data_IF_711213738053
#
_entry.id   IF_711213738053
#
_cell.length_a   1.000
_cell.length_b   1.000
_cell.length_c   1.000
_cell.angle_alpha   90.00
_cell.angle_beta   90.00
_cell.angle_gamma   90.00
#
_symmetry.space_group_name_H-M   'P 1'
#
loop_
_entity.id
_entity.type
_entity.pdbx_description
1 polymer ?
#
# COMPACT_ATOMS: atom_id res chain seq x y z
N UNK A 1 58.06 -7.17 -22.38
CA UNK A 1 56.43 -6.73 -22.40
C UNK A 1 55.99 -4.91 -21.23
N UNK A 2 55.76 -4.41 -21.76
CA UNK A 2 55.16 -2.87 -21.43
C UNK A 2 55.09 -2.83 -19.81
N UNK A 3 55.21 -2.45 -18.75
CA UNK A 3 55.17 -2.57 -17.44
C UNK A 3 53.30 -2.04 -17.38
N UNK A 4 53.19 -1.21 -18.21
CA UNK A 4 51.34 -1.27 -17.79
C UNK A 4 50.63 -2.30 -18.64
N UNK A 5 51.11 -2.78 -19.59
CA UNK A 5 50.40 -4.76 -20.00
C UNK A 5 50.39 -5.22 -18.64
N UNK A 6 51.72 -5.68 -18.00
CA UNK A 6 51.55 -6.14 -16.46
C UNK A 6 50.55 -5.71 -15.72
N UNK A 7 50.48 -4.34 -15.66
CA UNK A 7 49.52 -3.76 -14.82
C UNK A 7 48.25 -4.41 -15.12
N UNK A 8 47.73 -3.83 -16.60
CA UNK A 8 46.14 -4.20 -16.61
C UNK A 8 46.36 -6.14 -16.69
N UNK A 9 47.13 -6.49 -17.22
CA UNK A 9 46.83 -8.27 -16.28
C UNK A 9 46.87 -8.45 -15.17
N UNK A 10 47.45 -8.18 -14.29
CA UNK A 10 47.36 -8.28 -12.82
C UNK A 10 45.94 -7.88 -12.20
N UNK A 11 45.29 -6.41 -12.52
CA UNK A 11 44.33 -5.78 -12.48
C UNK A 11 43.18 -6.81 -12.85
N UNK A 12 43.02 -7.59 -13.78
CA UNK A 12 42.21 -8.27 -14.67
C UNK A 12 42.37 -9.95 -14.20
N UNK A 13 42.93 -10.56 -13.37
CA UNK A 13 43.36 -11.37 -13.02
C UNK A 13 42.70 -11.06 -11.38
N UNK A 14 43.13 -10.16 -11.06
CA UNK A 14 42.14 -9.56 -9.27
C UNK A 14 40.94 -9.62 -9.45
N UNK A 15 40.62 -8.69 -10.70
CA UNK A 15 38.99 -8.88 -10.96
C UNK A 15 38.51 -10.09 -11.38
N UNK A 16 39.27 -11.23 -11.76
CA UNK A 16 38.52 -12.29 -12.22
C UNK A 16 38.41 -13.25 -10.95
N UNK A 17 39.46 -12.77 -9.97
CA UNK A 17 39.77 -13.58 -9.08
C UNK A 17 38.24 -13.54 -7.72
N UNK A 18 38.50 -12.19 -7.74
CA UNK A 18 37.18 -11.34 -6.99
C UNK A 18 35.74 -12.08 -7.17
N UNK A 19 35.85 -11.92 -8.79
CA UNK A 19 34.47 -12.27 -9.09
C UNK A 19 34.09 -13.75 -8.90
N UNK A 20 34.80 -14.12 -8.53
CA UNK A 20 34.54 -15.90 -8.34
C UNK A 20 34.60 -16.05 -6.79
N UNK A 21 35.91 -15.34 -6.35
CA UNK A 21 35.90 -15.71 -4.51
C UNK A 21 34.63 -15.24 -3.81
N UNK A 22 33.86 -14.31 -4.21
CA UNK A 22 33.14 -13.52 -3.59
C UNK A 22 32.07 -14.46 -3.10
N UNK A 23 31.49 -14.57 -4.79
CA UNK A 23 30.05 -15.31 -4.90
C UNK A 23 30.13 -16.78 -3.67
N UNK A 24 31.26 -17.41 -4.13
CA UNK A 24 31.57 -18.90 -3.67
C UNK A 24 31.77 -18.65 -2.07
N UNK A 25 32.40 -17.72 -1.25
CA UNK A 25 32.45 -17.37 -0.17
C UNK A 25 30.96 -16.88 0.23
N UNK A 26 30.51 -16.07 0.04
CA UNK A 26 29.34 -15.91 0.39
C UNK A 26 28.24 -16.88 0.45
N UNK A 27 28.21 -18.23 -0.84
CA UNK A 27 27.26 -19.00 -0.82
C UNK A 27 27.84 -20.18 0.10
N UNK A 28 29.26 -20.12 0.46
CA UNK A 28 29.53 -21.19 1.45
C UNK A 28 29.29 -20.96 2.85
N UNK A 29 29.65 -19.54 2.79
CA UNK A 29 29.42 -19.20 4.48
C UNK A 29 28.23 -18.10 5.12
N UNK A 30 28.43 -17.05 4.37
CA UNK A 30 27.58 -16.13 4.27
C UNK A 30 28.17 -14.14 4.25
N UNK A 31 27.35 -13.54 3.77
CA UNK A 31 27.59 -12.17 3.47
C UNK A 31 28.70 -11.31 4.42
N UNK A 32 28.76 -12.26 5.96
CA UNK A 32 29.36 -11.85 6.87
C UNK A 32 31.04 -12.23 6.74
N UNK A 33 31.34 -13.02 5.55
CA UNK A 33 32.86 -13.12 4.65
C UNK A 33 33.23 -11.74 4.61
N UNK A 34 32.33 -11.53 4.00
CA UNK A 34 32.70 -10.12 2.96
C UNK A 34 32.11 -8.80 3.48
N UNK A 35 32.58 -8.23 4.62
CA UNK A 35 31.95 -6.90 4.75
C UNK A 35 32.13 -6.05 4.33
N UNK A 36 33.13 -5.65 3.62
CA UNK A 36 33.57 -4.80 2.56
C UNK A 36 32.81 -4.73 0.95
N UNK A 37 32.42 -5.63 0.56
CA UNK A 37 31.63 -6.05 -0.32
C UNK A 37 30.58 -5.98 -0.16
N UNK A 38 29.76 -6.66 0.91
CA UNK A 38 28.46 -5.68 1.37
C UNK A 38 27.95 -4.41 1.80
N UNK A 39 28.94 -3.55 2.27
CA UNK A 39 29.06 -2.19 2.24
C UNK A 39 29.06 -1.05 0.98
N UNK A 40 29.42 -2.39 -0.31
CA UNK A 40 29.47 -1.33 -1.54
C UNK A 40 28.26 -1.74 -2.21
N UNK A 41 27.60 -2.49 -2.44
CA UNK A 41 26.33 -3.56 -2.37
C UNK A 41 25.26 -2.81 -1.74
N UNK A 42 25.12 -2.67 -0.42
CA UNK A 42 23.53 -2.27 0.27
C UNK A 42 22.95 -1.04 -0.29
N UNK A 43 22.12 -1.25 -0.75
CA UNK A 43 21.07 -0.08 -1.62
C UNK A 43 20.98 1.03 -0.61
N UNK A 44 21.46 0.75 0.68
CA UNK A 44 20.93 1.56 1.83
C UNK A 44 20.64 1.08 2.96
N UNK A 45 20.02 1.84 4.23
CA UNK A 45 19.73 0.96 5.62
C UNK A 45 19.02 0.45 5.45
N UNK A 46 18.73 -0.37 6.47
CA UNK A 46 17.55 -1.28 6.98
C UNK A 46 16.41 -0.19 7.64
N UNK A 47 15.46 -0.60 7.96
CA UNK A 47 14.43 0.03 8.70
C UNK A 47 14.48 -0.47 10.20
N UNK A 48 14.18 0.49 10.94
CA UNK A 48 14.35 0.03 12.66
C UNK A 48 13.96 -0.74 13.57
N UNK A 49 12.99 -1.41 12.51
CA UNK A 49 12.16 -3.01 12.87
C UNK A 49 13.42 -4.13 12.68
N UNK A 50 13.99 -3.90 11.69
CA UNK A 50 14.98 -5.10 10.95
C UNK A 50 16.64 -4.57 11.27
N UNK A 51 16.75 -3.51 11.92
CA UNK A 51 18.25 -2.92 11.78
C UNK A 51 18.85 -4.64 12.80
N UNK A 52 18.66 -5.23 13.23
CA UNK A 52 19.33 -6.55 13.91
C UNK A 52 19.52 -7.45 12.86
N UNK A 53 19.56 -7.46 11.74
CA UNK A 53 20.00 -8.18 10.47
C UNK A 53 20.30 -7.35 9.50
N UNK A 54 21.51 -6.48 9.95
CA UNK A 54 22.50 -5.90 9.46
C UNK A 54 23.60 -7.24 9.27
N UNK A 55 23.95 -6.75 8.07
CA UNK A 55 25.17 -7.59 7.25
C UNK A 55 24.60 -8.74 7.40
N UNK A 56 23.49 -9.53 7.60
CA UNK A 56 22.98 -10.97 7.59
C UNK A 56 22.35 -10.79 5.83
N UNK A 57 23.02 -10.54 4.47
CA UNK A 57 21.60 -10.48 3.36
C UNK A 57 20.92 -11.35 3.47
N UNK A 58 21.09 -12.58 3.60
CA UNK A 58 20.51 -13.90 3.61
C UNK A 58 19.47 -14.27 4.30
N UNK A 59 19.33 -13.62 5.59
CA UNK A 59 17.93 -13.48 6.19
C UNK A 59 16.91 -13.52 5.29
N UNK A 60 17.20 -12.57 4.44
CA UNK A 60 16.12 -12.02 2.76
C UNK A 60 16.17 -12.29 1.73
N UNK A 61 17.56 -12.26 1.62
CA UNK A 61 18.05 -12.80 0.02
C UNK A 61 18.20 -14.42 0.04
N UNK A 62 17.55 -15.42 -1.22
CA UNK A 62 18.40 -16.27 -1.32
C UNK A 62 18.97 -15.84 -2.36
N UNK A 63 20.26 -16.83 -2.78
CA UNK A 63 21.62 -16.36 -3.78
C UNK A 63 20.57 -16.84 -5.13
N UNK A 64 21.03 -16.28 -6.35
CA UNK A 64 20.17 -16.38 -7.52
C UNK A 64 18.95 -16.36 -7.52
N UNK A 65 18.25 -15.70 -6.56
CA UNK A 65 17.22 -15.92 -6.71
C UNK A 65 16.14 -14.61 -5.52
N UNK A 66 16.93 -13.77 -5.02
CA UNK A 66 16.43 -12.90 -4.33
C UNK A 66 15.72 -12.96 -3.40
N UNK A 67 14.62 -11.88 -2.87
CA UNK A 67 14.06 -11.93 -1.46
C UNK A 67 12.62 -13.17 -2.16
N UNK A 68 12.65 -14.20 -0.61
CA UNK A 68 11.43 -15.13 -1.17
C UNK A 68 10.33 -15.22 -0.05
N UNK A 69 8.95 -14.63 0.12
CA UNK A 69 8.24 -14.78 0.96
C UNK A 69 8.40 -15.77 2.18
N UNK A 70 9.10 -16.70 1.83
CA UNK A 70 9.20 -18.15 3.04
C UNK A 70 10.26 -17.29 4.11
N UNK A 71 11.38 -16.56 3.32
CA UNK A 71 12.12 -16.09 4.75
C UNK A 71 11.87 -14.96 5.48
N UNK A 72 10.68 -14.10 5.33
CA UNK A 72 9.95 -13.76 5.62
C UNK A 72 8.67 -14.09 7.09
N UNK A 73 8.36 -14.97 6.48
CA UNK A 73 7.32 -16.41 7.30
C UNK A 73 8.09 -16.76 8.43
N UNK A 74 9.36 -16.88 7.79
CA UNK A 74 10.34 -17.57 9.00
C UNK A 74 10.09 -17.23 10.55
N UNK A 75 9.90 -15.53 10.36
CA UNK A 75 9.97 -14.68 11.85
C UNK A 75 8.71 -14.25 12.24
N UNK A 76 7.82 -13.61 11.03
CA UNK A 76 6.40 -13.71 11.10
C UNK A 76 5.20 -14.70 11.12
N UNK A 77 5.76 -16.23 10.90
CA UNK A 77 4.38 -16.56 11.07
C UNK A 77 3.21 -16.56 12.64
N UNK A 78 4.02 -16.58 13.21
CA UNK A 78 3.19 -16.33 14.91
C UNK A 78 2.41 -14.88 14.51
N UNK A 79 2.45 -14.07 13.86
CA UNK A 79 2.30 -12.33 13.98
C UNK A 79 0.53 -12.48 13.79
N UNK A 80 -0.18 -12.89 14.82
CA UNK A 80 -1.97 -13.09 14.29
C UNK A 80 -1.91 -11.83 14.43
N UNK A 81 -1.79 -10.72 15.25
CA UNK A 81 -2.35 -9.27 14.93
C UNK A 81 -1.71 -8.51 13.59
N UNK A 82 -1.01 -8.76 13.00
CA UNK A 82 -0.84 -8.36 11.50
C UNK A 82 -1.43 -8.93 10.96
N UNK A 83 -2.43 -10.10 10.40
CA UNK A 83 -2.75 -10.78 9.84
C UNK A 83 -4.88 -10.73 10.31
N UNK A 84 -5.33 -10.60 11.20
CA UNK A 84 -6.42 -10.55 11.83
C UNK A 84 -7.52 -9.59 11.22
N UNK A 85 -6.61 -8.50 10.88
CA UNK A 85 -7.42 -6.75 10.61
C UNK A 85 -8.47 -6.96 9.12
N UNK A 86 -9.76 -6.72 9.54
CA UNK A 86 -10.52 -6.88 7.90
C UNK A 86 -9.99 -6.09 6.63
N UNK A 87 -9.21 -5.08 7.42
CA UNK A 87 -8.31 -4.54 6.07
C UNK A 87 -7.09 -5.35 5.65
N UNK A 88 -6.71 -6.07 6.30
CA UNK A 88 -5.73 -6.98 5.82
C UNK A 88 -5.62 -8.76 5.33
N UNK A 89 -7.00 -8.30 5.32
CA UNK A 89 -7.61 -9.91 5.21
C UNK A 89 -7.09 -10.33 3.47
N UNK A 90 -6.49 -9.70 2.65
CA UNK A 90 -5.35 -10.24 1.79
C UNK A 90 -4.44 -11.39 1.98
N UNK A 91 -3.79 -11.11 3.28
CA UNK A 91 -2.70 -11.38 3.69
C UNK A 91 -2.79 -13.20 3.64
N UNK A 92 -4.23 -13.50 3.74
CA UNK A 92 -4.52 -15.04 3.89
C UNK A 92 -3.88 -15.54 2.54
N UNK A 93 -3.95 -14.52 1.16
CA UNK A 93 -3.67 -15.35 -0.11
C UNK A 93 -2.35 -14.73 -0.95
N UNK A 94 -1.97 -14.37 -0.34
CA UNK A 94 -0.52 -13.40 -0.99
C UNK A 94 0.60 -14.16 -0.69
N UNK A 95 1.25 -14.17 -1.11
CA UNK A 95 2.61 -15.09 -1.83
C UNK A 95 4.26 -14.43 -2.43
N UNK A 96 3.73 -13.30 -1.87
CA UNK A 96 4.63 -12.21 -2.73
C UNK A 96 4.80 -10.78 -1.57
N UNK A 97 5.68 -10.32 -0.97
CA UNK A 97 6.40 -10.16 0.40
C UNK A 97 7.15 -9.06 -0.40
N UNK A 98 7.47 -8.39 -1.33
CA UNK A 98 8.52 -7.58 -1.45
C UNK A 98 7.75 -6.58 -2.49
N UNK A 99 6.64 -6.89 -2.93
CA UNK A 99 5.43 -5.97 -3.61
C UNK A 99 5.53 -4.87 -2.27
N UNK A 100 5.06 -5.17 -1.19
CA UNK A 100 4.44 -4.17 -0.35
C UNK A 100 5.42 -3.87 0.80
N UNK A 101 6.08 -4.86 0.73
CA UNK A 101 7.09 -4.82 2.10
C UNK A 101 8.55 -4.57 1.67
N UNK A 102 8.82 -3.16 1.70
CA UNK A 102 10.29 -2.46 0.82
C UNK A 102 11.00 -1.94 1.57
N UNK A 103 12.25 -3.00 1.56
CA UNK A 103 13.31 -2.42 2.52
C UNK A 103 14.07 -1.78 2.50
N UNK A 104 15.70 -1.45 2.02
CA UNK A 104 16.65 0.00 2.38
C UNK A 104 16.18 1.09 2.63
N UNK A 105 15.05 1.36 2.72
CA UNK A 105 14.14 2.85 2.57
C UNK A 105 15.13 3.66 4.06
N UNK A 106 15.63 2.91 4.76
CA UNK A 106 16.58 3.75 5.91
C UNK A 106 15.37 3.63 6.93
N UNK A 107 16.68 4.05 8.13
CA UNK A 107 16.11 3.69 9.69
C UNK A 107 14.81 3.94 9.80
N UNK A 108 14.14 4.97 9.71
CA UNK A 108 13.29 5.82 10.18
C UNK A 108 11.64 5.92 9.16
N UNK A 109 11.95 4.72 8.17
CA UNK A 109 10.96 4.50 7.09
C UNK A 109 10.59 3.25 7.60
N UNK A 110 8.92 2.93 7.77
CA UNK A 110 8.62 1.53 7.90
C UNK A 110 8.32 0.97 6.67
N UNK A 111 8.65 -0.22 6.60
CA UNK A 111 8.94 -0.64 5.10
C UNK A 111 7.29 -1.58 4.56
N UNK A 112 6.45 -0.73 4.53
CA UNK A 112 5.24 -0.87 4.00
C UNK A 112 5.15 0.26 2.98
N UNK A 113 5.30 0.08 2.00
CA UNK A 113 5.10 1.04 0.29
C UNK A 113 4.72 0.41 -0.68
N UNK A 114 3.13 0.13 -1.02
CA UNK A 114 2.66 -0.79 -2.22
C UNK A 114 2.94 0.17 -3.21
N UNK A 115 3.46 -1.05 -4.44
CA UNK A 115 4.03 -0.62 -5.50
C UNK A 115 2.78 -1.44 -6.28
N UNK A 116 2.35 -1.20 -6.76
CA UNK A 116 0.97 -1.57 -7.77
C UNK A 116 1.51 -1.89 -9.39
N UNK A 117 2.90 -1.56 -9.35
CA UNK A 117 3.33 -1.77 -10.66
C UNK A 117 4.19 -3.13 -11.10
N UNK A 118 5.09 -3.27 -9.37
CA UNK A 118 5.74 -4.18 -9.20
C UNK A 118 4.68 -5.86 -8.90
N UNK A 119 3.82 -5.18 -8.08
CA UNK A 119 2.66 -6.41 -8.30
C UNK A 119 2.37 -6.45 -9.75
N UNK A 120 1.61 -5.76 -10.53
CA UNK A 120 1.26 -6.25 -11.80
C UNK A 120 2.52 -6.83 -12.62
N UNK A 121 3.56 -6.48 -12.83
CA UNK A 121 4.85 -7.28 -13.09
C UNK A 121 4.49 -8.77 -12.69
N UNK A 122 4.31 -9.01 -11.92
CA UNK A 122 4.91 -10.28 -10.96
C UNK A 122 3.40 -11.37 -11.22
N UNK A 123 2.32 -10.76 -11.06
CA UNK A 123 1.20 -10.85 -11.77
C UNK A 123 1.04 -11.78 -13.59
N UNK A 124 1.76 -10.81 -13.93
CA UNK A 124 1.99 -11.18 -15.41
C UNK A 124 2.67 -12.76 -15.80
N UNK A 125 3.93 -12.48 -15.40
CA UNK A 125 5.03 -13.46 -14.88
C UNK A 125 4.62 -14.61 -14.53
N UNK A 126 3.59 -14.63 -13.97
CA UNK A 126 2.52 -15.87 -13.47
C UNK A 126 1.32 -16.52 -14.21
N UNK A 127 1.38 -15.47 -15.42
CA UNK A 127 0.76 -15.83 -16.55
C UNK A 127 -0.98 -14.93 -16.12
N UNK A 128 -1.44 -14.18 -15.51
CA UNK A 128 -2.36 -12.70 -15.70
C UNK A 128 -1.88 -12.32 -16.77
N UNK A 129 -3.29 -11.57 -16.77
CA UNK A 129 -3.24 -10.55 -17.70
C UNK A 129 -3.87 -9.21 -16.87
N UNK A 130 -2.64 -8.36 -17.83
CA UNK A 130 -2.38 -6.84 -16.96
C UNK A 130 -4.15 -6.27 -17.48
N UNK A 131 -4.91 -6.80 -18.26
CA UNK A 131 -5.74 -5.74 -18.84
C UNK A 131 -7.15 -5.94 -18.21
N UNK A 132 -7.21 -6.80 -16.49
CA UNK A 132 -8.09 -6.47 -15.80
C UNK A 132 -7.45 -5.98 -14.18
N UNK A 133 -7.08 -5.45 -13.87
CA UNK A 133 -7.28 -5.04 -12.33
C UNK A 133 -8.13 -4.88 -11.99
N UNK A 134 -8.40 -5.94 -10.92
CA UNK A 134 -9.35 -6.60 -9.58
C UNK A 134 -9.09 -5.73 -8.71
N UNK A 135 -9.25 -4.66 -8.56
CA UNK A 135 -8.91 -3.18 -7.59
C UNK A 135 -9.74 -3.64 -5.96
N UNK A 136 -10.77 -4.37 -6.50
CA UNK A 136 -11.73 -4.62 -5.27
C UNK A 136 -11.31 -5.73 -4.07
N UNK A 137 -10.49 -6.55 -5.02
CA UNK A 137 -9.81 -7.70 -4.53
C UNK A 137 -9.21 -7.61 -3.39
N UNK A 138 -7.98 -6.35 -3.32
CA UNK A 138 -7.86 -6.12 -1.88
C UNK A 138 -8.60 -4.48 -1.61
N UNK A 139 -9.03 -3.87 -1.99
CA UNK A 139 -9.72 -2.67 -1.81
C UNK A 139 -11.03 -2.65 -1.33
N UNK A 140 -11.58 -3.61 -1.32
CA UNK A 140 -13.35 -3.90 -0.97
C UNK A 140 -13.49 -3.33 0.33
N UNK A 141 -12.64 -3.73 1.32
CA UNK A 141 -12.74 -3.27 2.82
C UNK A 141 -12.59 -1.73 3.35
N UNK A 142 -11.89 -1.20 2.45
CA UNK A 142 -11.75 0.21 2.58
C UNK A 142 -12.26 1.29 1.29
N UNK A 143 -12.92 0.62 0.51
CA UNK A 143 -13.70 1.41 -0.13
C UNK A 143 -14.26 2.30 -0.16
N UNK A 144 -14.21 3.57 -0.08
CA UNK A 144 -14.98 5.16 0.61
C UNK A 144 -16.63 5.23 0.18
N UNK A 145 -17.07 4.65 -1.05
CA UNK A 145 -17.76 4.65 -2.02
C UNK A 145 -18.60 3.41 -1.69
N UNK A 146 -18.30 2.19 -0.85
CA UNK A 146 -19.35 1.00 -0.81
C UNK A 146 -19.85 0.55 -2.27
N UNK A 147 -19.29 0.32 -3.33
CA UNK A 147 -19.47 0.26 -4.28
C UNK A 147 -20.50 0.72 -5.45
N UNK A 148 -20.52 1.91 -4.79
CA UNK A 148 -21.70 2.75 -5.18
C UNK A 148 -21.26 3.33 -7.02
N UNK A 149 -20.35 3.01 -7.37
CA UNK A 149 -19.29 3.80 -8.55
C UNK A 149 -18.86 2.40 -9.42
N UNK A 150 -19.56 1.55 -9.18
CA UNK A 150 -18.83 -0.20 -9.55
C UNK A 150 -17.53 -0.05 -9.05
N UNK A 151 -16.84 -1.29 -10.08
CA UNK A 151 -15.37 -1.44 -10.29
C UNK A 151 -14.23 -0.88 -10.50
N UNK A 152 -14.78 -0.14 -11.35
CA UNK A 152 -13.93 0.46 -12.50
C UNK A 152 -13.12 1.94 -11.72
N UNK A 153 -12.31 1.56 -10.55
CA UNK A 153 -11.44 2.55 -10.07
C UNK A 153 -10.63 3.87 -11.02
N UNK A 154 -10.16 2.83 -11.89
CA UNK A 154 -9.10 3.68 -12.45
C UNK A 154 -9.63 5.05 -13.46
N UNK A 155 -10.94 4.77 -14.00
CA UNK A 155 -11.92 5.70 -14.33
C UNK A 155 -11.86 7.44 -14.10
N UNK A 156 -11.39 7.21 -12.11
CA UNK A 156 -11.58 8.45 -11.81
C UNK A 156 -9.95 8.41 -11.05
N UNK A 157 -9.37 7.33 -10.58
CA UNK A 157 -8.47 7.17 -9.84
C UNK A 157 -7.11 6.80 -10.30
N UNK A 158 -5.88 7.81 -10.03
CA UNK A 158 -4.88 6.91 -10.75
C UNK A 158 -3.85 6.28 -9.40
N UNK A 159 -3.07 5.19 -9.64
CA UNK A 159 -2.53 4.63 -9.07
C UNK A 159 -1.06 4.82 -8.21
N UNK A 160 -0.92 6.10 -8.99
CA UNK A 160 0.45 6.78 -8.49
C UNK A 160 -0.04 8.64 -7.44
N UNK A 161 -1.25 8.58 -6.98
CA UNK A 161 -1.57 9.54 -6.24
C UNK A 161 -2.73 8.99 -5.31
N UNK A 162 -3.62 8.02 -5.69
CA UNK A 162 -5.35 8.10 -5.59
C UNK A 162 -5.90 8.98 -5.33
N UNK A 163 -5.41 10.73 -5.79
CA UNK A 163 -6.11 11.80 -6.27
C UNK A 163 -6.55 11.89 -7.35
N UNK A 164 -7.85 12.40 -7.13
CA UNK A 164 -8.65 12.58 -8.74
C UNK A 164 -7.77 13.60 -9.27
N UNK A 165 -7.35 14.09 -10.32
CA UNK A 165 -6.77 15.46 -10.69
C UNK A 165 -7.58 16.41 -11.13
N UNK A 166 -7.45 17.67 -10.17
CA UNK A 166 -8.58 18.49 -10.59
C UNK A 166 -10.14 18.12 -10.03
N UNK A 167 -10.36 17.32 -9.44
CA UNK A 167 -11.22 17.19 -8.91
C UNK A 167 -11.51 18.63 -7.15
N UNK A 168 -12.94 18.95 -7.95
CA UNK A 168 -13.39 20.15 -6.92
C UNK A 168 -14.52 19.89 -6.36
N UNK A 169 -14.54 19.67 -4.94
CA UNK A 169 -16.05 19.43 -4.40
C UNK A 169 -16.88 20.76 -4.93
N UNK A 170 -18.14 20.42 -5.65
CA UNK A 170 -18.83 21.32 -5.86
C UNK A 170 -19.66 22.42 -5.01
N UNK A 171 -20.05 23.62 -5.40
CA UNK A 171 -19.49 24.57 -4.37
C UNK A 171 -21.00 24.72 -3.56
N UNK A 172 -20.72 25.04 -2.11
CA UNK A 172 -21.12 24.94 -0.98
C UNK A 172 -22.54 25.43 -0.99
N UNK A 173 -23.50 25.98 -2.50
CA UNK A 173 -24.48 26.19 -2.41
C UNK A 173 -25.16 25.25 -3.10
N UNK A 174 -24.71 24.11 -3.74
CA UNK A 174 -24.90 23.08 -4.64
C UNK A 174 -25.82 22.09 -3.91
N UNK A 175 -27.09 22.15 -5.13
CA UNK A 175 -28.00 21.21 -4.24
C UNK A 175 -28.13 19.64 -4.46
N UNK A 176 -27.36 19.25 -5.60
CA UNK A 176 -27.01 17.68 -5.68
C UNK A 176 -25.85 16.99 -5.23
N UNK A 177 -26.01 16.97 -3.62
CA UNK A 177 -25.47 16.25 -3.13
C UNK A 177 -25.29 14.47 -3.23
N UNK A 178 -26.90 14.35 -3.69
CA UNK A 178 -27.00 12.90 -3.47
C UNK A 178 -26.45 12.22 -4.64
N UNK A 179 -25.88 12.79 -5.70
CA UNK A 179 -24.77 12.38 -6.78
C UNK A 179 -23.89 11.57 -6.49
N UNK A 180 -23.31 11.89 -5.31
CA UNK A 180 -22.45 11.79 -5.11
C UNK A 180 -22.16 11.34 -3.51
N UNK A 181 -22.94 11.72 -2.34
CA UNK A 181 -23.06 11.04 -0.88
C UNK A 181 -24.59 10.22 -0.98
N UNK A 182 -24.05 9.45 0.11
CA UNK A 182 -25.48 8.64 0.54
C UNK A 182 -26.24 8.96 1.81
N UNK A 183 -27.09 9.59 1.97
CA UNK A 183 -27.33 8.97 3.57
C UNK A 183 -27.38 7.51 4.29
N UNK A 184 -27.21 8.23 5.09
CA UNK A 184 -27.11 6.62 6.48
C UNK A 184 -28.39 6.18 6.17
N UNK A 185 -28.30 4.45 6.66
CA UNK A 185 -29.54 3.84 6.26
C UNK A 185 -30.68 4.05 7.23
N UNK A 186 -30.42 4.67 8.29
CA UNK A 186 -31.58 5.21 9.13
C UNK A 186 -32.80 6.31 8.30
N UNK A 187 -31.68 7.10 7.54
CA UNK A 187 -32.89 7.92 6.36
C UNK A 187 -33.55 7.53 5.60
N UNK A 188 -33.31 5.95 5.85
CA UNK A 188 -34.43 5.28 4.28
C UNK A 188 -35.34 4.50 5.09
N UNK A 189 -35.36 4.68 6.59
CA UNK A 189 -36.16 4.05 7.50
C UNK A 189 -36.93 4.90 7.91
N UNK A 190 -38.09 4.53 9.09
CA UNK A 190 -38.76 5.18 10.06
C UNK A 190 -38.25 6.51 10.65
N UNK A 191 -36.46 6.63 11.19
CA UNK A 191 -36.38 7.53 11.49
C UNK A 191 -36.40 8.72 10.72
N UNK A 192 -35.77 9.13 9.68
CA UNK A 192 -35.73 10.19 9.20
C UNK A 192 -37.47 11.02 8.93
N UNK A 193 -38.61 10.30 9.11
CA UNK A 193 -39.80 10.99 9.06
C UNK A 193 -40.05 11.20 10.87
N UNK A 194 -39.86 10.24 11.83
CA UNK A 194 -40.27 10.54 13.28
C UNK A 194 -39.40 11.19 13.56
N UNK A 195 -38.15 11.17 13.13
CA UNK A 195 -37.10 11.94 14.47
C UNK A 195 -36.21 13.40 13.33
N UNK A 196 -35.86 12.78 12.21
CA UNK A 196 -34.78 14.25 11.54
C UNK A 196 -35.69 15.08 11.00
N UNK A 197 -37.05 14.93 10.79
CA UNK A 197 -37.73 16.42 10.18
C UNK A 197 -38.52 16.59 10.69
N UNK A 198 -38.25 15.97 12.31
CA UNK A 198 -39.09 17.06 13.47
C UNK A 198 -38.17 17.92 13.98
N UNK A 199 -37.14 17.31 14.26
CA UNK A 199 -35.62 17.92 14.88
C UNK A 199 -35.33 19.21 14.30
N UNK A 200 -35.21 18.87 12.99
CA UNK A 200 -34.56 19.68 11.37
C UNK A 200 -35.95 21.11 11.43
N UNK A 201 -37.19 20.50 11.83
CA UNK A 201 -38.35 21.34 11.50
C UNK A 201 -38.48 21.62 9.73
N UNK A 202 -37.36 20.65 8.92
CA UNK A 202 -37.85 19.86 7.78
C UNK A 202 -38.76 19.62 7.44
N UNK A 203 -40.29 19.59 7.60
CA UNK A 203 -41.52 18.12 7.96
C UNK A 203 -41.67 17.74 5.86
N UNK A 204 -41.36 18.25 5.29
CA UNK A 204 -41.62 17.68 3.76
C UNK A 204 -40.09 17.75 2.90
N UNK A 205 -39.09 17.74 3.87
CA UNK A 205 -37.87 17.45 2.86
C UNK A 205 -37.78 15.71 2.38
N UNK A 206 -37.35 15.57 1.46
CA UNK A 206 -37.15 14.31 1.08
C UNK A 206 -35.78 14.18 1.48
N UNK A 207 -35.46 12.66 1.37
CA UNK A 207 -33.78 12.28 1.99
C UNK A 207 -32.83 12.15 1.10
N UNK A 208 -33.11 12.53 -0.50
CA UNK A 208 -31.91 13.20 -1.26
C UNK A 208 -31.95 14.94 -0.81
N UNK A 209 -32.73 15.54 -0.25
CA UNK A 209 -32.57 16.71 -0.28
C UNK A 209 -31.37 17.27 1.00
N UNK A 210 -30.47 16.55 0.64
CA UNK A 210 -29.50 16.62 1.84
C UNK A 210 -29.35 18.16 2.22
N UNK A 211 -29.47 19.06 1.70
CA UNK A 211 -28.85 20.56 1.61
C UNK A 211 -30.22 21.10 2.29
N UNK A 212 -31.34 20.95 2.57
CA UNK A 212 -32.51 21.12 3.14
C UNK A 212 -31.59 21.54 4.57
N UNK A 213 -31.21 20.19 5.09
CA UNK A 213 -30.61 19.88 6.66
C UNK A 213 -29.28 20.25 7.42
N UNK A 214 -28.39 19.55 6.17
CA UNK A 214 -27.03 19.54 6.17
C UNK A 214 -26.33 21.41 5.86
N UNK A 215 -24.66 20.98 6.18
CA UNK A 215 -24.00 22.04 5.63
C UNK A 215 -22.43 21.31 5.01
N UNK A 216 -21.96 22.37 4.28
CA UNK A 216 -21.06 21.26 3.81
C UNK A 216 -19.85 21.52 4.42
N UNK A 217 -19.63 22.10 5.72
CA UNK A 217 -18.71 21.89 6.41
C UNK A 217 -18.32 20.60 7.51
N UNK A 218 -20.02 20.17 8.06
CA UNK A 218 -19.87 18.39 8.22
C UNK A 218 -21.56 18.31 8.39
N UNK A 219 -21.80 16.84 7.94
CA UNK A 219 -23.11 16.46 7.71
C UNK A 219 -23.57 16.05 9.54
N UNK A 220 -22.49 16.45 10.51
CA UNK A 220 -23.15 16.43 11.83
C UNK A 220 -23.97 17.70 12.57
N UNK A 221 -23.24 18.70 11.94
CA UNK A 221 -23.71 20.04 11.59
C UNK A 221 -25.04 20.75 10.82
N UNK A 222 -26.26 20.52 11.66
CA UNK A 222 -27.68 20.43 10.85
C UNK A 222 -28.17 21.90 11.22
N UNK A 223 -28.56 22.53 10.22
CA UNK A 223 -28.85 23.61 9.82
C UNK A 223 -29.94 24.51 10.91
N UNK A 224 -30.07 25.34 11.64
CA UNK A 224 -30.69 25.37 13.14
C UNK A 224 -30.69 25.03 14.24
N UNK A 225 -30.25 24.00 14.36
CA UNK A 225 -30.12 23.45 15.36
C UNK A 225 -28.94 22.81 15.91
N UNK A 226 -27.86 22.86 14.98
CA UNK A 226 -26.27 22.69 15.81
C UNK A 226 -25.92 21.19 15.71
N UNK A 227 -24.70 21.39 16.49
CA UNK A 227 -24.10 20.04 16.36
C UNK A 227 -24.14 18.77 17.03
N UNK A 228 -24.86 17.71 16.17
CA UNK A 228 -25.70 16.47 16.55
C UNK A 228 -24.78 15.19 16.88
N UNK A 229 -24.51 14.52 17.98
CA UNK A 229 -23.76 13.55 18.09
C UNK A 229 -24.53 12.25 17.43
N UNK A 230 -23.38 11.87 15.94
CA UNK A 230 -24.33 10.36 15.69
C UNK A 230 -23.39 9.32 16.18
N UNK A 231 -24.23 8.45 16.92
CA UNK A 231 -23.45 7.09 17.56
C UNK A 231 -23.13 5.98 16.34
#
# INVERSE_FOLDING_TARGET
MKPSNLLYLALGAIALFAAIAIPVSVYRSSSAAAPRWVSAVEPGPLSKAHAFLENKCESCHTPNSGVKAQNCITCHAAATDLLMKPATAFHAKISECAGCHVEHQGFGIRPTKMDHGLLERIAIQKGGSATTLDCLSCHAPIDRHKGYFGKDCASCHQTSSWKIPGYLHPSPRSTECSQCHKAPPSHYMMHFQMMDQPISGEHNARVDQCYSCHQTDSFNNIKRVGMVKVH
#
